data_IF_236041937325
#
_entry.id   IF_236041937325
#
_cell.length_a   1.000
_cell.length_b   1.000
_cell.length_c   1.000
_cell.angle_alpha   90.00
_cell.angle_beta   90.00
_cell.angle_gamma   90.00
#
_symmetry.space_group_name_H-M   'P 1'
#
loop_
_entity.id
_entity.type
_entity.pdbx_description
1 polymer ?
#
# COMPACT_ATOMS: atom_id res chain seq x y z
N UNK A 1 30.44 7.72 -138.35
CA UNK A 1 29.46 8.79 -137.16
C UNK A 1 28.85 7.32 -136.28
N UNK A 2 27.19 7.22 -137.17
CA UNK A 2 26.34 6.83 -136.82
C UNK A 2 27.10 5.37 -135.58
N UNK A 3 27.84 4.44 -135.73
CA UNK A 3 28.26 3.19 -134.96
C UNK A 3 28.93 4.20 -133.78
N UNK A 4 29.80 5.07 -133.65
CA UNK A 4 30.39 6.01 -132.64
C UNK A 4 29.38 6.40 -131.58
N UNK A 5 27.86 6.96 -132.19
CA UNK A 5 27.23 7.77 -131.58
C UNK A 5 26.40 6.93 -130.88
N UNK A 6 26.19 5.07 -131.24
CA UNK A 6 25.71 4.16 -130.69
C UNK A 6 26.20 3.85 -129.72
N UNK A 7 27.11 3.17 -129.60
CA UNK A 7 28.42 3.25 -128.66
C UNK A 7 28.41 3.94 -127.57
N UNK A 8 28.28 5.31 -127.84
CA UNK A 8 28.29 6.57 -126.70
C UNK A 8 26.83 6.38 -126.01
N UNK A 9 25.65 6.64 -126.43
CA UNK A 9 24.31 6.11 -126.12
C UNK A 9 24.24 4.66 -125.53
N UNK A 10 24.98 3.98 -125.55
CA UNK A 10 24.85 2.64 -124.94
C UNK A 10 25.94 2.65 -123.63
N UNK A 11 26.70 3.87 -123.63
CA UNK A 11 27.81 3.81 -122.39
C UNK A 11 27.22 4.60 -121.45
N UNK A 12 26.11 5.97 -121.81
CA UNK A 12 25.59 6.84 -121.12
C UNK A 12 24.32 5.74 -120.12
N UNK A 13 23.40 5.02 -121.38
CA UNK A 13 22.54 4.05 -120.82
C UNK A 13 23.11 3.42 -119.63
N UNK A 14 24.27 2.50 -119.55
CA UNK A 14 25.18 1.57 -118.58
C UNK A 14 25.37 2.71 -117.48
N UNK A 15 26.00 3.68 -117.49
CA UNK A 15 25.81 4.60 -116.48
C UNK A 15 24.74 4.85 -115.88
N UNK A 16 23.40 5.70 -116.28
CA UNK A 16 22.41 5.75 -116.09
C UNK A 16 21.50 4.69 -115.23
N UNK A 17 22.25 3.75 -115.74
CA UNK A 17 21.38 2.68 -114.96
C UNK A 17 21.92 2.50 -113.97
N UNK A 18 23.50 2.27 -113.72
CA UNK A 18 24.59 1.91 -112.48
C UNK A 18 23.91 3.25 -111.48
N UNK A 19 23.42 4.31 -111.65
CA UNK A 19 23.74 5.76 -110.81
C UNK A 19 22.15 5.51 -110.05
N UNK A 20 20.77 4.96 -111.10
CA UNK A 20 19.62 4.54 -110.60
C UNK A 20 19.72 3.34 -109.53
N UNK A 21 20.49 2.12 -109.89
CA UNK A 21 20.70 1.27 -108.99
C UNK A 21 21.67 1.92 -108.00
N UNK A 22 21.92 2.59 -107.15
CA UNK A 22 23.36 2.68 -106.47
C UNK A 22 21.99 4.19 -105.57
N UNK A 23 20.94 4.71 -106.49
CA UNK A 23 20.09 5.79 -105.34
C UNK A 23 18.61 4.56 -105.06
N UNK A 24 18.65 3.64 -105.82
CA UNK A 24 17.82 2.76 -104.88
C UNK A 24 18.49 2.25 -103.75
N UNK A 25 19.73 1.42 -103.66
CA UNK A 25 20.05 1.09 -102.62
C UNK A 25 20.29 2.07 -101.73
N UNK A 26 20.97 2.68 -102.00
CA UNK A 26 20.79 4.26 -101.37
C UNK A 26 19.62 4.64 -100.49
N UNK A 27 18.73 4.54 -101.11
CA UNK A 27 17.08 4.59 -100.61
C UNK A 27 16.62 3.65 -99.45
N UNK A 28 16.68 2.20 -99.98
CA UNK A 28 16.29 1.30 -99.59
C UNK A 28 17.50 0.97 -98.28
N UNK A 29 18.60 1.81 -98.28
CA UNK A 29 19.15 1.63 -97.10
C UNK A 29 18.97 2.81 -96.18
N UNK A 30 18.06 4.29 -96.15
CA UNK A 30 17.77 5.14 -95.97
C UNK A 30 16.06 4.53 -95.29
N UNK A 31 15.43 4.01 -95.57
CA UNK A 31 14.20 3.68 -95.31
C UNK A 31 14.03 2.18 -94.52
N UNK A 32 15.23 1.40 -94.31
CA UNK A 32 15.63 0.94 -93.14
C UNK A 32 16.36 1.36 -92.21
N UNK A 33 17.13 2.22 -92.23
CA UNK A 33 17.47 2.83 -91.18
C UNK A 33 16.50 3.87 -90.50
N UNK A 34 15.61 4.42 -91.11
CA UNK A 34 14.14 5.41 -90.53
C UNK A 34 13.36 4.04 -89.85
N UNK A 35 13.20 2.93 -90.56
CA UNK A 35 12.36 2.10 -90.11
C UNK A 35 13.16 1.53 -88.61
N UNK A 36 14.42 1.61 -88.27
CA UNK A 36 14.84 0.90 -87.02
C UNK A 36 15.25 1.92 -86.62
N UNK A 37 15.12 3.46 -86.79
CA UNK A 37 14.93 4.64 -84.95
C UNK A 37 13.66 4.36 -84.91
N UNK A 38 12.46 4.56 -86.02
CA UNK A 38 11.19 4.41 -85.73
C UNK A 38 10.67 3.19 -84.74
N UNK A 39 11.15 1.87 -84.58
CA UNK A 39 11.10 1.19 -83.98
C UNK A 39 12.30 0.85 -82.70
N UNK A 40 13.02 1.27 -82.18
CA UNK A 40 13.85 1.90 -81.58
C UNK A 40 12.83 2.69 -80.23
N UNK A 41 12.36 4.09 -81.08
CA UNK A 41 11.61 5.32 -80.23
C UNK A 41 10.02 4.41 -79.66
N UNK A 42 9.35 3.33 -81.02
CA UNK A 42 8.34 3.38 -79.93
C UNK A 42 8.77 1.78 -79.01
N UNK A 43 10.27 1.22 -78.72
CA UNK A 43 10.51 0.32 -77.76
C UNK A 43 10.21 1.26 -76.41
N UNK A 44 11.61 2.07 -76.35
CA UNK A 44 11.81 3.43 -75.43
C UNK A 44 9.87 3.93 -75.03
N UNK A 45 9.23 4.12 -75.49
CA UNK A 45 8.07 4.63 -75.23
C UNK A 45 7.20 3.86 -74.74
N UNK A 46 7.25 2.70 -75.16
CA UNK A 46 6.21 1.37 -74.15
C UNK A 46 7.38 1.45 -72.92
N UNK A 47 8.88 1.46 -72.75
CA UNK A 47 9.45 1.63 -71.28
C UNK A 47 8.98 2.55 -70.56
N UNK A 48 9.20 3.52 -71.30
CA UNK A 48 8.92 4.77 -70.75
C UNK A 48 7.24 4.80 -69.81
N UNK A 49 6.45 3.98 -70.49
CA UNK A 49 5.13 3.90 -70.30
C UNK A 49 5.03 2.82 -68.87
N UNK A 50 5.39 1.81 -69.12
CA UNK A 50 5.45 0.61 -67.99
C UNK A 50 6.08 1.51 -66.87
N UNK A 51 7.55 2.16 -67.15
CA UNK A 51 8.09 2.50 -65.75
C UNK A 51 6.50 4.08 -65.11
N UNK A 52 6.26 4.59 -66.09
CA UNK A 52 5.37 5.80 -65.58
C UNK A 52 4.07 4.73 -64.96
N UNK A 53 3.71 3.80 -64.99
CA UNK A 53 2.58 3.26 -64.50
C UNK A 53 3.26 2.83 -63.44
N UNK A 54 4.51 2.18 -63.22
CA UNK A 54 5.22 1.69 -61.82
C UNK A 54 5.08 2.61 -60.87
N UNK A 55 5.62 3.67 -61.49
CA UNK A 55 5.72 4.76 -60.28
C UNK A 55 4.98 5.74 -59.63
N UNK A 56 3.62 5.70 -60.74
CA UNK A 56 1.92 5.86 -60.32
C UNK A 56 1.97 4.86 -58.93
N UNK A 57 2.04 3.52 -58.97
CA UNK A 57 1.52 2.28 -58.59
C UNK A 57 2.14 3.05 -56.65
N UNK A 58 3.45 3.59 -57.06
CA UNK A 58 4.82 3.43 -55.75
C UNK A 58 4.39 4.17 -54.72
N UNK A 59 3.91 6.02 -55.26
CA UNK A 59 3.60 7.03 -55.06
C UNK A 59 1.64 6.58 -54.53
N UNK A 60 1.20 5.80 -54.79
CA UNK A 60 0.27 5.50 -54.38
C UNK A 60 0.20 4.90 -53.52
N UNK A 61 1.21 3.91 -53.08
CA UNK A 61 1.69 3.36 -52.18
C UNK A 61 2.20 3.57 -50.96
N UNK A 62 3.20 4.70 -51.22
CA UNK A 62 3.80 5.58 -50.37
C UNK A 62 2.56 6.59 -49.58
N UNK A 63 1.39 7.22 -50.25
CA UNK A 63 0.67 8.02 -49.72
C UNK A 63 0.23 6.84 -48.90
N UNK A 64 -0.62 6.10 -49.08
CA UNK A 64 -1.39 5.15 -48.07
C UNK A 64 -0.27 4.78 -46.98
N UNK A 65 0.88 4.63 -46.69
CA UNK A 65 2.16 4.26 -45.53
C UNK A 65 1.95 5.50 -45.00
N UNK A 66 2.37 6.54 -45.99
CA UNK A 66 2.48 8.37 -44.95
C UNK A 66 0.89 8.33 -44.36
N UNK A 67 -0.24 7.88 -44.98
CA UNK A 67 -1.67 8.09 -43.78
C UNK A 67 -1.60 7.37 -42.71
N UNK A 68 -1.10 6.08 -42.44
CA UNK A 68 -1.36 4.48 -41.92
C UNK A 68 0.03 5.57 -40.60
N UNK A 69 1.74 6.01 -41.12
CA UNK A 69 2.07 6.50 -40.45
C UNK A 69 1.40 8.04 -39.40
N UNK A 70 0.69 8.99 -40.17
CA UNK A 70 -0.20 9.61 -39.11
C UNK A 70 -1.16 9.58 -38.76
N UNK A 71 -1.78 8.08 -38.89
CA UNK A 71 -2.62 7.59 -38.20
C UNK A 71 -2.18 6.59 -36.60
N UNK A 72 -1.02 6.23 -36.98
CA UNK A 72 -0.02 6.03 -35.90
C UNK A 72 0.22 7.09 -34.75
N UNK A 73 0.79 8.15 -35.75
CA UNK A 73 1.55 9.07 -34.59
C UNK A 73 0.35 9.90 -33.74
N UNK A 74 -1.20 9.89 -34.40
CA UNK A 74 -1.79 10.42 -33.81
C UNK A 74 -2.71 9.75 -32.41
N UNK A 75 -2.60 8.36 -32.85
CA UNK A 75 -2.82 7.27 -31.55
C UNK A 75 -1.94 7.17 -30.78
N UNK A 76 -0.39 7.05 -30.77
CA UNK A 76 0.40 7.24 -30.07
C UNK A 76 0.46 8.34 -29.13
N UNK A 77 0.00 9.87 -29.94
CA UNK A 77 -0.20 10.97 -28.67
C UNK A 77 -0.73 10.93 -28.40
N UNK A 78 -2.47 10.66 -28.74
CA UNK A 78 -3.74 9.95 -27.42
C UNK A 78 -3.57 8.90 -26.42
N UNK A 79 -2.62 8.19 -26.99
CA UNK A 79 -2.15 7.37 -25.55
C UNK A 79 -1.05 7.98 -24.82
N UNK A 80 -0.46 8.86 -25.38
CA UNK A 80 0.56 9.14 -23.92
C UNK A 80 -0.31 10.19 -23.13
N UNK A 81 -0.91 10.73 -23.99
CA UNK A 81 -2.15 11.87 -22.95
C UNK A 81 -2.84 11.12 -21.81
N UNK A 82 -3.32 9.62 -22.49
CA UNK A 82 -3.95 9.03 -21.43
C UNK A 82 -3.17 8.09 -19.81
N UNK A 83 -2.16 8.16 -20.71
CA UNK A 83 -1.05 7.06 -19.64
C UNK A 83 -0.58 8.94 -18.53
N UNK A 84 -0.33 10.01 -19.19
CA UNK A 84 -0.21 10.89 -18.27
C UNK A 84 -1.13 11.44 -17.53
N UNK A 85 -2.28 11.34 -18.00
CA UNK A 85 -3.63 11.84 -16.69
C UNK A 85 -4.13 10.61 -15.82
N UNK A 86 -3.46 9.04 -16.50
CA UNK A 86 -3.43 8.12 -15.35
C UNK A 86 -2.44 8.19 -14.61
N UNK A 87 -1.38 8.75 -14.35
CA UNK A 87 -0.45 8.99 -13.80
C UNK A 87 -0.61 10.06 -13.04
N UNK A 88 -0.82 11.16 -13.33
CA UNK A 88 -1.79 12.31 -12.17
C UNK A 88 -2.84 11.74 -11.30
N UNK A 89 -3.88 11.00 -11.55
CA UNK A 89 -4.77 10.14 -11.08
C UNK A 89 -4.14 9.36 -9.67
N UNK A 90 -3.12 8.45 -10.49
CA UNK A 90 -2.49 7.78 -9.22
C UNK A 90 -1.83 8.18 -8.21
N UNK A 91 -1.26 9.64 -8.37
CA UNK A 91 -0.01 10.69 -7.98
C UNK A 91 -1.04 11.24 -6.62
N UNK A 92 -2.27 11.43 -6.93
CA UNK A 92 -3.21 11.58 -6.07
C UNK A 92 -4.24 10.48 -5.16
N UNK A 93 -4.34 9.52 -5.60
CA UNK A 93 -4.62 8.37 -4.83
C UNK A 93 -3.57 8.20 -4.03
N UNK A 94 -1.80 8.30 -4.42
CA UNK A 94 -0.83 7.79 -3.27
C UNK A 94 -1.00 8.68 -2.16
N UNK A 95 -1.09 10.42 -2.94
CA UNK A 95 -1.24 11.36 -1.48
C UNK A 95 -2.27 10.98 -0.89
N UNK A 96 -3.96 10.47 -0.75
CA UNK A 96 -4.41 10.10 -0.52
C UNK A 96 -4.59 9.27 0.89
N UNK A 97 -3.89 7.89 0.47
CA UNK A 97 -3.50 6.99 1.12
C UNK A 97 -2.69 7.12 2.29
N UNK A 98 -1.25 8.16 1.99
CA UNK A 98 -0.20 8.80 2.96
C UNK A 98 -0.85 9.17 3.73
N UNK A 99 -1.98 10.02 3.70
CA UNK A 99 -2.59 10.88 4.54
C UNK A 99 -3.75 9.93 5.30
N UNK A 100 -4.29 8.84 4.63
CA UNK A 100 -5.11 8.11 5.95
C UNK A 100 -4.02 7.27 5.98
N UNK A 101 -2.91 6.48 5.91
CA UNK A 101 -1.87 6.40 6.64
C UNK A 101 -1.55 7.28 8.06
N UNK A 102 -1.06 8.37 7.69
CA UNK A 102 -0.62 8.92 9.13
C UNK A 102 -2.12 9.55 10.11
N UNK A 103 -2.91 9.40 9.67
CA UNK A 103 -4.00 9.50 10.72
C UNK A 103 -4.37 8.67 11.54
N UNK A 104 -4.22 7.30 10.85
CA UNK A 104 -4.36 5.73 11.62
C UNK A 104 -3.38 5.66 12.08
N UNK A 105 -1.83 6.19 12.01
CA UNK A 105 -1.30 6.37 12.76
C UNK A 105 -1.15 7.17 14.17
N UNK A 106 -1.61 8.41 13.83
CA UNK A 106 -2.06 9.06 14.95
C UNK A 106 -2.92 8.63 15.79
N UNK A 107 -4.00 8.17 14.94
CA UNK A 107 -5.20 7.05 15.97
C UNK A 107 -4.52 5.83 16.96
N UNK A 108 -4.08 5.01 15.83
CA UNK A 108 -3.01 4.30 16.98
C UNK A 108 -2.54 4.50 18.20
N UNK A 109 -1.66 5.97 17.80
CA UNK A 109 -1.13 6.63 18.74
C UNK A 109 -1.53 6.73 20.41
N UNK A 110 -2.58 7.34 19.80
CA UNK A 110 -3.94 7.77 20.88
C UNK A 110 -4.29 6.32 21.56
N UNK A 111 -4.68 5.53 20.76
CA UNK A 111 -5.34 4.52 21.87
C UNK A 111 -4.62 3.81 22.78
N UNK A 112 -3.14 3.87 22.11
CA UNK A 112 -1.81 3.30 23.29
C UNK A 112 -1.72 4.38 24.16
N UNK A 113 -1.96 5.46 24.18
CA UNK A 113 -1.98 6.72 25.24
C UNK A 113 -3.24 6.55 26.10
N UNK A 114 -4.02 5.94 25.48
CA UNK A 114 -5.14 5.44 26.47
C UNK A 114 -5.02 4.62 27.23
N UNK A 115 -4.60 3.45 26.36
CA UNK A 115 -4.44 2.07 27.37
C UNK A 115 -3.39 2.10 28.84
N UNK A 116 -2.16 2.80 28.15
CA UNK A 116 -1.20 3.14 28.98
C UNK A 116 -1.85 4.11 30.02
N UNK A 117 -2.66 5.04 30.12
CA UNK A 117 -3.25 6.13 31.28
C UNK A 117 -4.16 4.87 31.94
N UNK A 118 -5.24 4.11 31.09
CA UNK A 118 -5.86 2.89 32.05
C UNK A 118 -4.74 1.99 32.74
N UNK A 119 -3.80 1.45 32.65
CA UNK A 119 -3.27 0.72 33.07
C UNK A 119 -2.70 1.40 34.32
N UNK A 120 -2.03 2.56 34.61
CA UNK A 120 -2.01 3.46 35.72
C UNK A 120 -2.80 3.76 36.38
N UNK A 121 -4.32 4.12 35.75
CA UNK A 121 -5.29 4.45 36.86
C UNK A 121 -6.05 2.79 37.98
N UNK A 122 -5.85 1.38 36.76
CA UNK A 122 -5.58 -0.11 37.56
C UNK A 122 -4.71 -0.06 38.59
N UNK A 123 -2.95 0.53 38.38
CA UNK A 123 -2.44 0.27 39.17
C UNK A 123 -2.52 0.99 40.47
N UNK A 124 -3.02 2.26 40.58
CA UNK A 124 -3.36 3.20 41.56
C UNK A 124 -4.50 2.45 42.42
N UNK A 125 -5.67 2.31 41.55
CA UNK A 125 -6.76 1.30 42.50
C UNK A 125 -6.86 0.40 43.26
N UNK A 126 -5.55 -0.69 42.65
CA UNK A 126 -5.09 -1.80 43.33
C UNK A 126 -4.18 -1.41 44.57
N UNK A 127 -3.46 -0.30 44.35
CA UNK A 127 -2.30 0.48 45.71
C UNK A 127 -4.04 0.70 46.41
N UNK A 128 -4.90 1.06 45.68
CA UNK A 128 -5.31 2.08 47.01
C UNK A 128 -5.92 0.53 47.88
N UNK A 129 -7.25 -0.23 47.17
CA UNK A 129 -7.51 -1.41 47.59
C UNK A 129 -6.78 -1.97 48.57
N UNK A 130 -5.51 -2.41 48.26
CA UNK A 130 -4.35 -3.16 49.35
C UNK A 130 -4.52 -2.67 50.48
N UNK A 131 -4.23 -0.81 50.45
CA UNK A 131 -3.93 -0.21 51.74
C UNK A 131 -5.32 -0.17 52.60
N UNK A 132 -6.47 -0.08 51.94
CA UNK A 132 -7.71 -0.36 52.90
C UNK A 132 -7.88 -1.58 53.13
N UNK A 133 -7.31 -2.54 52.34
CA UNK A 133 -7.24 -3.91 53.14
C UNK A 133 -6.51 -3.77 54.67
N UNK A 134 -5.66 -3.77 54.34
CA UNK A 134 -4.47 -3.51 55.55
C UNK A 134 -5.32 -2.48 56.85
N UNK A 135 -5.35 -1.85 56.51
CA UNK A 135 -6.33 -1.24 56.76
C UNK A 135 -7.95 -1.73 57.79
N UNK A 136 -7.88 -2.82 57.16
CA UNK A 136 -9.39 -3.54 57.48
C UNK A 136 -8.72 -4.55 58.18
N UNK A 137 -7.59 -5.24 58.39
CA UNK A 137 -6.86 -6.48 58.81
C UNK A 137 -6.35 -5.73 60.24
N UNK A 138 -5.94 -4.50 60.43
CA UNK A 138 -5.56 -4.19 61.74
C UNK A 138 -6.92 -3.39 62.36
N UNK A 139 -8.15 -3.01 61.76
CA UNK A 139 -8.65 -2.83 62.49
C UNK A 139 -9.86 -3.75 63.47
N UNK A 140 -9.94 -5.29 62.35
CA UNK A 140 -10.44 -6.72 62.55
C UNK A 140 -9.78 -6.94 64.17
N UNK A 141 -8.34 -6.79 63.90
CA UNK A 141 -7.46 -7.33 65.05
C UNK A 141 -7.58 -6.67 66.35
N UNK A 142 -7.70 -5.04 66.21
CA UNK A 142 -7.94 -4.31 67.53
C UNK A 142 -9.04 -4.72 68.03
N UNK A 143 -10.36 -5.36 67.47
CA UNK A 143 -11.71 -5.60 67.33
C UNK A 143 -11.45 -6.63 68.50
N UNK A 144 -10.82 -7.22 68.00
CA UNK A 144 -10.59 -8.98 68.71
C UNK A 144 -9.75 -8.95 69.72
N UNK A 145 -9.07 -8.27 69.93
CA UNK A 145 -8.64 -7.53 71.34
C UNK A 145 -9.37 -6.99 72.09
N UNK A 146 -9.83 -5.65 72.08
CA UNK A 146 -11.02 -4.62 72.71
C UNK A 146 -11.87 -6.34 73.14
N UNK A 147 -12.69 -7.22 72.24
CA UNK A 147 -13.49 -8.14 72.59
C UNK A 147 -12.83 -9.44 73.55
N UNK A 148 -11.70 -9.35 73.55
CA UNK A 148 -11.38 -10.59 74.49
C UNK A 148 -11.05 -9.53 75.37
N UNK A 149 -10.10 -8.34 75.62
CA UNK A 149 -10.05 -7.76 77.02
C UNK A 149 -11.62 -7.35 77.77
N UNK A 150 -12.87 -7.18 76.73
CA UNK A 150 -13.78 -7.14 77.68
C UNK A 150 -15.04 -8.37 77.72
N UNK A 151 -14.45 -9.62 77.56
CA UNK A 151 -14.88 -10.55 78.00
C UNK A 151 -14.26 -11.10 79.65
N UNK A 152 -12.44 -10.57 79.29
CA UNK A 152 -11.61 -10.51 80.65
C UNK A 152 -12.43 -9.94 81.33
N UNK A 153 -12.93 -8.73 81.16
CA UNK A 153 -13.52 -8.27 82.32
C UNK A 153 -14.60 -8.54 82.75
N UNK A 154 -15.25 -8.96 82.30
CA UNK A 154 -16.90 -9.56 82.46
C UNK A 154 -16.67 -10.72 83.01
N UNK A 155 -15.48 -11.46 82.92
CA UNK A 155 -15.29 -12.64 83.86
C UNK A 155 -14.85 -12.29 85.35
N UNK A 156 -14.34 -11.06 85.37
CA UNK A 156 -13.30 -10.54 86.31
C UNK A 156 -14.81 -10.26 87.39
N UNK A 157 -15.68 -9.15 86.54
CA UNK A 157 -16.84 -8.85 87.54
C UNK A 157 -17.43 -10.23 88.17
N UNK A 158 -18.00 -10.74 87.44
CA UNK A 158 -18.89 -12.40 87.80
C UNK A 158 -18.09 -12.75 88.79
N UNK A 159 -16.58 -12.76 88.96
CA UNK A 159 -15.72 -13.74 89.41
C UNK A 159 -16.06 -12.91 91.16
N UNK A 160 -15.62 -11.56 91.09
CA UNK A 160 -16.07 -10.42 92.13
C UNK A 160 -17.48 -10.79 92.73
N UNK A 161 -18.55 -10.36 92.12
CA UNK A 161 -20.30 -10.84 91.68
C UNK A 161 -20.17 -12.10 92.63
N UNK A 162 -19.38 -13.30 92.49
CA UNK A 162 -19.86 -14.69 93.04
C UNK A 162 -19.59 -14.57 94.35
N UNK A 163 -17.85 -13.70 94.54
CA UNK A 163 -17.46 -14.07 95.80
C UNK A 163 -18.36 -13.04 96.52
N UNK A 164 -18.64 -12.11 96.51
CA UNK A 164 -20.01 -11.64 96.81
C UNK A 164 -21.15 -12.36 97.57
N UNK A 165 -21.75 -13.43 96.80
CA UNK A 165 -22.77 -13.94 96.87
C UNK A 165 -22.75 -15.19 98.24
N UNK A 166 -21.41 -15.87 97.95
CA UNK A 166 -20.41 -16.86 99.07
C UNK A 166 -21.24 -16.11 100.20
N UNK A 167 -20.53 -14.68 100.55
CA UNK A 167 -20.13 -14.41 101.57
C UNK A 167 -21.62 -14.43 102.37
N UNK A 168 -23.04 -13.83 101.46
CA UNK A 168 -24.08 -13.74 102.11
C UNK A 168 -24.99 -15.49 102.19
N UNK A 169 -24.07 -16.53 101.85
CA UNK A 169 -24.37 -17.44 102.50
C UNK A 169 -23.55 -18.43 103.41
N UNK A 170 -22.88 -17.64 103.98
CA UNK A 170 -21.84 -18.43 105.28
C UNK A 170 -22.06 -17.69 106.57
N UNK A 171 -22.96 -18.35 107.62
CA UNK A 171 -23.38 -17.74 108.62
C UNK A 171 -22.20 -17.53 109.60
N UNK A 172 -21.17 -17.23 109.77
CA UNK A 172 -19.80 -16.52 110.50
C UNK A 172 -19.08 -15.45 110.01
N UNK A 173 -19.50 -13.84 110.73
CA UNK A 173 -19.18 -12.98 109.71
C UNK A 173 -17.83 -12.17 109.90
N UNK A 174 -17.21 -12.93 111.19
CA UNK A 174 -16.34 -12.25 111.66
C UNK A 174 -14.86 -13.12 111.84
N UNK A 175 -14.97 -14.51 111.43
CA UNK A 175 -13.74 -15.03 110.93
C UNK A 175 -13.13 -14.85 109.22
N UNK A 176 -14.22 -14.98 108.48
CA UNK A 176 -14.29 -14.24 106.93
C UNK A 176 -13.80 -13.77 106.74
N UNK A 177 -13.67 -11.97 107.12
CA UNK A 177 -13.80 -10.70 106.64
C UNK A 177 -11.85 -11.08 106.39
N UNK A 178 -11.02 -11.76 106.44
CA UNK A 178 -9.48 -12.06 106.53
C UNK A 178 -9.82 -12.64 105.40
N UNK A 179 -10.42 -13.77 104.45
CA UNK A 179 -10.24 -14.63 103.91
C UNK A 179 -10.88 -14.09 102.81
N UNK A 180 -11.65 -13.64 102.66
CA UNK A 180 -12.57 -12.89 101.91
C UNK A 180 -11.43 -11.61 101.67
N UNK A 181 -10.98 -10.66 102.48
CA UNK A 181 -10.08 -9.76 101.73
C UNK A 181 -9.55 -10.67 100.73
N UNK A 182 -8.28 -11.38 101.16
CA UNK A 182 -7.06 -12.30 100.76
C UNK A 182 -8.06 -12.88 99.45
N UNK A 183 -9.09 -13.40 99.16
CA UNK A 183 -9.84 -13.57 98.16
C UNK A 183 -10.50 -12.55 96.48
N UNK A 184 -10.30 -11.60 97.38
CA UNK A 184 -10.38 -10.55 96.52
C UNK A 184 -9.38 -9.93 96.09
N UNK A 185 -8.19 -10.38 96.83
CA UNK A 185 -6.69 -9.56 96.33
C UNK A 185 -6.36 -10.51 95.27
N UNK A 186 -6.33 -12.08 95.90
CA UNK A 186 -6.01 -12.77 94.81
C UNK A 186 -6.80 -12.44 93.46
N UNK A 187 -8.50 -12.11 93.11
CA UNK A 187 -9.11 -12.25 91.78
C UNK A 187 -8.47 -10.71 91.54
N UNK A 188 -8.24 -9.84 92.28
CA UNK A 188 -7.59 -8.73 91.53
C UNK A 188 -6.46 -8.51 90.78
N UNK A 189 -5.43 -9.52 91.16
CA UNK A 189 -4.05 -10.19 91.00
C UNK A 189 -4.20 -10.75 90.02
N UNK A 190 -5.33 -12.02 89.55
CA UNK A 190 -5.69 -12.29 88.76
C UNK A 190 -6.16 -11.67 87.36
N UNK A 191 -7.23 -11.33 87.63
CA UNK A 191 -7.64 -10.15 86.53
C UNK A 191 -6.53 -9.27 86.06
N UNK A 192 -5.75 -8.37 86.69
CA UNK A 192 -4.61 -7.77 86.46
C UNK A 192 -3.66 -8.34 85.51
N UNK A 193 -3.30 -9.59 86.39
CA UNK A 193 -2.49 -10.05 85.07
C UNK A 193 -3.16 -10.53 84.02
N UNK A 194 -4.00 -11.19 83.87
CA UNK A 194 -5.22 -11.59 82.67
C UNK A 194 -5.06 -10.40 81.65
N UNK A 195 -5.52 -9.53 81.80
CA UNK A 195 -5.75 -8.10 81.35
C UNK A 195 -4.36 -7.58 80.30
N UNK A 196 -3.41 -7.91 81.74
CA UNK A 196 -1.91 -7.19 81.17
C UNK A 196 -1.10 -8.24 80.06
N UNK A 197 -1.73 -9.17 79.79
CA UNK A 197 -1.20 -10.30 79.47
C UNK A 197 -1.81 -10.59 77.77
N UNK A 198 -3.13 -9.72 77.42
CA UNK A 198 -3.70 -9.61 76.46
C UNK A 198 -3.58 -8.02 75.76
#
# INVERSE_FOLDING_TARGET
MLRSDLDSAEQDNQQLQTQVDQAAQAGATAADQAAALYSDVAQQLDATSEALTTAEQDVAEAKKVGRAAAAAATAATAAAVRARKAAEEADADLAEANEEAEQATGEADRAQAEVDQAEAKTGKAEAEADEAHAERDKAVADAEVAKSRAAIAGECAKAYVSALALLLEGDRARDQVAAVRDRFRAITADCKTALSGS
#
